data_IF_908523049702
#
_entry.id   IF_908523049702
#
_cell.length_a   1.000
_cell.length_b   1.000
_cell.length_c   1.000
_cell.angle_alpha   90.00
_cell.angle_beta   90.00
_cell.angle_gamma   90.00
#
_symmetry.space_group_name_H-M   'P 1'
#
loop_
_entity.id
_entity.type
_entity.pdbx_description
1 polymer ?
#
# COMPACT_ATOMS: atom_id res chain seq x y z
N UNK A 1 13.80 26.30 -8.53
CA UNK A 1 12.34 26.27 -9.01
C UNK A 1 12.09 24.83 -8.66
N UNK A 2 11.16 24.74 -7.83
CA UNK A 2 10.10 25.24 -7.24
C UNK A 2 10.17 25.85 -5.90
N UNK A 3 9.20 27.23 -5.60
CA UNK A 3 9.05 28.16 -4.72
C UNK A 3 7.90 27.58 -3.83
N UNK A 4 8.38 28.07 -2.34
CA UNK A 4 7.25 28.38 -1.77
C UNK A 4 7.73 28.11 0.05
N UNK A 5 7.32 28.92 0.72
CA UNK A 5 7.30 28.70 2.42
C UNK A 5 6.21 27.83 2.66
N UNK A 6 6.42 26.21 2.19
CA UNK A 6 5.61 25.05 2.88
C UNK A 6 5.01 25.40 4.59
N UNK A 7 4.06 25.80 4.87
CA UNK A 7 3.25 26.20 6.07
C UNK A 7 3.31 25.01 6.59
N UNK A 8 3.35 24.70 8.08
CA UNK A 8 3.70 23.76 8.58
C UNK A 8 2.42 22.74 8.73
N UNK A 9 1.34 22.73 8.03
CA UNK A 9 0.70 21.68 7.61
C UNK A 9 0.93 21.36 6.25
N UNK A 10 1.02 21.97 5.47
CA UNK A 10 1.67 21.30 4.15
C UNK A 10 2.69 20.32 4.72
N UNK A 11 3.97 20.75 5.07
CA UNK A 11 4.87 19.55 5.56
C UNK A 11 4.27 18.30 6.26
N UNK A 12 3.35 18.38 7.34
CA UNK A 12 2.69 17.73 7.68
C UNK A 12 1.96 16.60 6.95
N UNK A 13 1.48 17.10 6.01
CA UNK A 13 0.69 16.26 4.77
C UNK A 13 1.17 15.53 4.05
N UNK A 14 2.61 16.32 3.66
CA UNK A 14 3.36 15.25 2.32
C UNK A 14 4.08 14.21 3.22
N UNK A 15 4.65 14.40 4.95
CA UNK A 15 4.85 13.53 5.43
C UNK A 15 4.20 12.38 5.76
N UNK A 16 2.65 12.89 5.88
CA UNK A 16 1.51 11.53 5.85
C UNK A 16 1.27 10.84 4.58
N UNK A 17 1.53 11.50 3.74
CA UNK A 17 1.26 11.12 2.22
C UNK A 17 2.37 9.90 1.93
N UNK A 18 4.10 10.16 2.21
CA UNK A 18 4.62 9.65 1.77
C UNK A 18 4.75 8.33 3.14
N UNK A 19 4.18 8.17 4.22
CA UNK A 19 4.13 7.50 4.87
C UNK A 19 3.10 6.06 4.57
N UNK A 20 2.00 6.85 4.04
CA UNK A 20 1.25 6.07 3.39
C UNK A 20 0.84 5.30 1.78
N UNK A 21 1.89 5.94 1.18
CA UNK A 21 2.17 5.12 0.16
C UNK A 21 3.07 4.01 0.72
N UNK A 22 3.94 4.24 1.67
CA UNK A 22 4.70 3.33 2.31
C UNK A 22 4.32 2.20 2.94
N UNK A 23 3.66 2.55 3.42
CA UNK A 23 2.27 1.59 4.20
C UNK A 23 2.13 0.58 2.96
N UNK A 24 0.98 1.35 2.11
CA UNK A 24 0.54 0.28 0.69
C UNK A 24 1.01 -0.37 0.53
N UNK A 25 2.50 -0.06 0.02
CA UNK A 25 3.50 -0.88 -0.55
C UNK A 25 3.62 -1.96 -0.20
N UNK A 26 4.11 -1.84 1.64
CA UNK A 26 3.95 -2.95 2.63
C UNK A 26 3.23 -3.86 2.63
N UNK A 27 1.76 -3.63 2.49
CA UNK A 27 0.76 -4.27 2.79
C UNK A 27 0.29 -5.16 1.30
N UNK A 28 0.58 -4.73 0.07
CA UNK A 28 0.41 -5.41 -1.17
C UNK A 28 1.82 -6.34 -0.99
N UNK A 29 3.03 -6.35 -0.40
CA UNK A 29 3.21 -7.37 0.01
C UNK A 29 3.25 -8.28 0.45
N UNK A 30 2.50 -8.38 2.03
CA UNK A 30 1.80 -8.99 2.76
C UNK A 30 0.93 -9.92 2.04
N UNK A 31 0.35 -8.94 1.71
CA UNK A 31 -0.92 -10.02 1.18
C UNK A 31 -0.55 -11.26 -0.27
N UNK A 32 0.26 -10.33 -0.91
CA UNK A 32 1.09 -11.63 -1.97
C UNK A 32 1.33 -12.90 -1.33
N UNK A 33 2.14 -12.70 -0.29
CA UNK A 33 3.05 -13.82 0.45
C UNK A 33 1.84 -14.72 1.06
N UNK A 34 0.93 -13.70 2.25
CA UNK A 34 -0.14 -14.50 2.49
C UNK A 34 -0.61 -15.53 1.71
N UNK A 35 -1.00 -14.76 0.20
CA UNK A 35 -1.76 -15.91 -0.56
C UNK A 35 -0.69 -17.32 -1.10
N UNK A 36 0.52 -16.53 -1.23
CA UNK A 36 1.73 -17.75 -1.17
C UNK A 36 1.61 -18.90 -0.05
N UNK A 37 1.16 -18.53 0.77
CA UNK A 37 1.24 -19.66 2.36
C UNK A 37 -0.16 -20.18 2.08
N UNK A 38 -1.02 -19.37 1.97
CA UNK A 38 -2.42 -20.17 1.61
C UNK A 38 -2.31 -21.16 0.55
N UNK A 39 -1.98 -20.75 -0.96
CA UNK A 39 -1.90 -21.89 -1.83
C UNK A 39 -0.81 -22.90 -1.65
N UNK A 40 0.40 -22.78 -0.48
CA UNK A 40 1.37 -24.13 -1.28
C UNK A 40 1.30 -24.85 0.84
N UNK A 41 0.46 -24.20 2.04
CA UNK A 41 0.77 -24.92 2.88
C UNK A 41 -1.06 -25.50 3.34
N UNK A 42 -1.97 -24.20 3.47
CA UNK A 42 -3.26 -24.32 3.07
C UNK A 42 -4.25 -25.76 2.23
N UNK A 43 -3.31 -25.28 0.73
CA UNK A 43 -3.96 -25.89 -0.61
C UNK A 43 -5.07 -25.14 -1.13
N UNK A 44 -5.12 -23.92 -0.61
CA UNK A 44 -6.53 -23.25 -0.61
C UNK A 44 -6.10 -21.84 -0.91
N UNK A 45 -6.97 -21.17 -1.94
CA UNK A 45 -6.67 -19.68 -2.60
C UNK A 45 -7.40 -18.65 -1.70
N UNK A 46 -6.50 -17.59 -1.32
CA UNK A 46 -7.79 -16.66 -1.18
C UNK A 46 -8.37 -16.03 -2.33
N UNK A 47 -9.26 -15.87 -2.10
CA UNK A 47 -9.62 -15.49 -3.93
C UNK A 47 -10.11 -14.02 -3.93
N UNK A 48 -10.32 -13.24 -2.48
CA UNK A 48 -9.65 -12.21 -2.13
C UNK A 48 -8.99 -11.13 -2.57
N UNK A 49 -7.78 -12.11 -2.25
CA UNK A 49 -6.66 -11.09 -2.27
C UNK A 49 -5.96 -10.54 -3.54
N UNK A 50 -6.44 -10.98 -4.84
CA UNK A 50 -5.61 -10.73 -5.87
C UNK A 50 -6.47 -8.70 -5.73
N UNK A 51 -8.09 -8.70 -5.41
CA UNK A 51 -8.95 -7.79 -5.33
C UNK A 51 -8.13 -6.38 -4.73
N UNK A 52 -8.18 -7.08 -3.40
CA UNK A 52 -7.63 -6.47 -2.10
C UNK A 52 -6.16 -5.87 -2.89
N UNK A 53 -5.00 -6.43 -3.60
CA UNK A 53 -3.83 -5.81 -3.96
C UNK A 53 -4.41 -5.14 -5.52
N UNK A 54 -5.40 -4.84 -6.15
CA UNK A 54 -5.92 -4.42 -6.72
C UNK A 54 -6.60 -2.82 -7.01
N UNK A 55 -7.30 -3.15 -5.52
CA UNK A 55 -7.55 -1.73 -4.72
C UNK A 55 -6.65 -1.31 -3.96
N UNK A 56 -5.64 -1.92 -3.34
CA UNK A 56 -4.30 -1.16 -3.04
C UNK A 56 -3.72 0.10 -4.11
N UNK A 57 -3.54 -0.70 -5.22
CA UNK A 57 -3.26 -0.04 -6.34
C UNK A 57 -3.24 0.91 -6.63
N UNK A 58 -5.01 1.20 -6.73
CA UNK A 58 -5.70 1.91 -6.96
C UNK A 58 -5.51 3.08 -6.10
N UNK A 59 -5.13 3.06 -4.77
CA UNK A 59 -5.14 3.65 -3.85
C UNK A 59 -3.85 4.90 -3.72
N UNK A 60 -2.90 4.20 -5.00
CA UNK A 60 -1.39 4.56 -5.06
C UNK A 60 -1.44 5.33 -6.40
N UNK A 61 -2.57 5.44 -6.95
CA UNK A 61 -2.28 6.20 -8.08
C UNK A 61 -2.91 7.85 -8.02
#
# INVERSE_FOLDING_TARGET
MKTQAQGGLARAIDAIEESFIAIILGLMTVITFANVIARYIFNSNILWALETTVFLFAWLV
#
